data_IF_698175124410
#
_entry.id   IF_698175124410
#
_cell.length_a   1.000
_cell.length_b   1.000
_cell.length_c   1.000
_cell.angle_alpha   90.00
_cell.angle_beta   90.00
_cell.angle_gamma   90.00
#
_symmetry.space_group_name_H-M   'P 1'
#
loop_
_entity.id
_entity.type
_entity.pdbx_description
1 polymer ?
#
# COMPACT_ATOMS: atom_id res chain seq x y z
N UNK A 1 23.71 -19.82 7.88
CA UNK A 1 23.43 -18.42 8.54
C UNK A 1 23.06 -17.08 7.49
N UNK A 2 21.43 -17.66 6.96
CA UNK A 2 21.11 -16.14 6.23
C UNK A 2 20.91 -14.85 6.63
N UNK A 3 21.86 -13.60 6.37
CA UNK A 3 21.97 -12.41 6.83
C UNK A 3 20.66 -11.65 5.81
N UNK A 4 19.65 -11.45 6.10
CA UNK A 4 18.51 -11.16 5.49
C UNK A 4 18.74 -9.40 5.75
N UNK A 5 19.45 -8.92 4.87
CA UNK A 5 19.24 -7.40 5.08
C UNK A 5 17.97 -7.11 3.98
N UNK A 6 17.31 -7.02 4.91
CA UNK A 6 15.73 -6.48 4.94
C UNK A 6 16.23 -5.06 5.05
N UNK A 7 15.86 -3.94 3.98
CA UNK A 7 15.92 -2.58 4.25
C UNK A 7 14.56 -1.97 4.39
N UNK A 8 14.98 -2.26 6.09
CA UNK A 8 14.06 -1.72 7.18
C UNK A 8 13.61 -0.37 7.32
N UNK A 9 13.31 0.33 6.01
CA UNK A 9 13.07 2.04 6.13
C UNK A 9 11.82 1.76 5.27
N UNK A 10 11.37 1.37 4.24
CA UNK A 10 10.34 1.52 3.89
C UNK A 10 9.01 1.66 4.51
N UNK A 11 8.73 0.73 6.03
CA UNK A 11 7.57 0.32 6.31
C UNK A 11 7.62 1.24 7.40
N UNK A 12 8.90 1.47 7.83
CA UNK A 12 8.46 2.85 9.17
C UNK A 12 8.57 4.05 8.63
N UNK A 13 8.71 4.39 7.15
CA UNK A 13 8.58 5.62 6.60
C UNK A 13 6.90 6.27 5.87
N UNK A 14 6.72 4.85 5.95
CA UNK A 14 5.04 4.73 5.31
C UNK A 14 3.84 5.13 6.81
N UNK A 15 4.75 4.17 8.00
CA UNK A 15 4.01 4.49 9.16
C UNK A 15 3.50 5.31 9.90
N UNK A 16 5.24 6.61 9.82
CA UNK A 16 5.22 7.55 10.29
C UNK A 16 4.76 8.65 9.06
N UNK A 17 4.71 8.55 8.12
CA UNK A 17 4.10 9.76 7.13
C UNK A 17 2.15 9.85 7.18
N UNK A 18 1.58 8.07 7.39
CA UNK A 18 0.46 7.99 7.58
C UNK A 18 -0.25 8.67 8.64
N UNK A 19 0.65 9.01 10.22
CA UNK A 19 0.53 9.35 11.47
C UNK A 19 0.60 10.73 10.59
N UNK A 20 0.93 11.03 10.62
CA UNK A 20 1.69 12.77 10.54
C UNK A 20 0.59 13.25 9.92
N UNK A 21 0.83 13.03 8.59
CA UNK A 21 -0.35 13.71 7.72
C UNK A 21 -1.70 13.64 8.35
N UNK A 22 -2.10 12.50 8.82
CA UNK A 22 -3.33 12.39 9.00
C UNK A 22 -3.75 13.36 10.12
N UNK A 23 -2.68 13.69 11.62
CA UNK A 23 -2.69 14.51 12.37
C UNK A 23 -2.75 16.52 11.53
N UNK A 24 -2.16 16.15 10.52
CA UNK A 24 -1.83 17.69 9.79
C UNK A 24 -3.08 17.26 9.26
N UNK A 25 -4.34 16.70 8.85
CA UNK A 25 -5.08 16.86 7.88
C UNK A 25 -5.18 17.02 6.88
N UNK A 26 -3.77 16.12 6.19
CA UNK A 26 -3.69 16.11 4.64
C UNK A 26 -4.25 14.98 3.95
N UNK A 27 -5.18 14.02 4.88
CA UNK A 27 -6.02 13.05 4.19
C UNK A 27 -7.36 12.97 4.59
N UNK A 28 -8.20 12.76 4.43
CA UNK A 28 -9.51 12.43 4.82
C UNK A 28 -9.48 10.58 4.63
N UNK A 29 -8.93 10.00 3.43
CA UNK A 29 -9.28 8.55 4.14
C UNK A 29 -7.87 8.56 3.92
N UNK A 30 -7.54 7.30 4.43
CA UNK A 30 -6.16 6.60 3.71
C UNK A 30 -6.76 5.18 3.28
N UNK A 31 -6.25 4.99 1.94
CA UNK A 31 -5.97 3.43 0.62
C UNK A 31 -4.72 3.25 0.78
N UNK A 32 -4.54 2.00 1.63
CA UNK A 32 -2.82 1.33 2.44
C UNK A 32 -3.06 0.08 1.57
N UNK A 33 -2.29 0.03 0.85
CA UNK A 33 -1.76 -1.57 0.33
C UNK A 33 -0.68 -2.10 0.99
N UNK A 34 -1.24 -3.23 1.67
CA UNK A 34 -0.02 -3.78 2.54
C UNK A 34 -0.58 -5.64 2.64
N UNK A 35 0.29 -6.35 3.24
CA UNK A 35 -0.06 -6.91 4.46
C UNK A 35 1.25 -7.42 5.38
N UNK A 36 1.76 -6.42 5.38
CA UNK A 36 2.69 -6.35 6.61
C UNK A 36 2.12 -5.76 7.99
N UNK A 37 2.18 -7.10 9.19
CA UNK A 37 1.47 -6.42 10.17
C UNK A 37 2.24 -5.04 10.73
N UNK A 38 3.52 -5.34 11.10
CA UNK A 38 4.44 -3.67 11.27
C UNK A 38 3.32 -2.66 11.50
N UNK A 39 2.97 -2.46 10.01
CA UNK A 39 1.53 -1.04 10.32
C UNK A 39 0.87 -1.56 10.94
N UNK A 40 0.37 -2.06 11.78
CA UNK A 40 -1.22 -2.25 12.58
C UNK A 40 -0.61 -1.10 13.46
N UNK A 41 -0.15 -0.84 14.25
CA UNK A 41 0.00 0.75 15.20
C UNK A 41 -0.42 1.63 14.38
N UNK A 42 0.31 2.10 13.43
CA UNK A 42 0.03 3.91 12.87
C UNK A 42 -1.17 3.65 12.48
N UNK A 43 -1.80 2.31 12.06
CA UNK A 43 -3.27 2.19 11.18
C UNK A 43 -4.05 2.17 12.78
N UNK A 44 -4.03 1.83 13.70
CA UNK A 44 -4.41 2.01 14.54
C UNK A 44 -4.34 3.46 15.37
N UNK A 45 -3.34 3.83 15.17
CA UNK A 45 -3.71 5.42 15.59
C UNK A 45 -4.39 6.20 14.81
N UNK A 46 -4.64 6.15 13.90
CA UNK A 46 -5.04 6.82 12.91
C UNK A 46 -6.16 6.82 12.87
N UNK A 47 -7.19 5.81 13.48
CA UNK A 47 -8.75 4.63 13.59
C UNK A 47 -9.06 5.14 14.80
N UNK A 48 -8.17 5.01 15.68
CA UNK A 48 -8.69 5.59 17.07
C UNK A 48 -8.26 7.20 17.46
N UNK A 49 -7.98 7.88 16.93
CA UNK A 49 -7.01 9.24 17.18
C UNK A 49 -7.61 10.17 16.69
N UNK A 50 -8.11 9.79 15.35
CA UNK A 50 -8.20 10.61 14.18
C UNK A 50 -9.76 10.54 13.37
N UNK A 51 -10.12 9.00 14.27
CA UNK A 51 -11.19 8.42 13.44
C UNK A 51 -11.58 9.06 11.99
N UNK A 52 -10.39 8.36 11.32
CA UNK A 52 -10.47 8.61 9.90
C UNK A 52 -10.64 7.34 9.30
N UNK A 53 -10.93 7.21 7.58
CA UNK A 53 -11.41 5.82 7.22
C UNK A 53 -10.10 5.35 6.50
N UNK A 54 -10.14 3.94 7.13
CA UNK A 54 -9.17 2.95 6.47
C UNK A 54 -9.70 2.02 5.45
N UNK A 55 -9.05 1.90 4.15
CA UNK A 55 -9.35 0.92 3.47
C UNK A 55 -8.35 -0.11 3.10
N UNK A 56 -7.76 -1.42 3.49
CA UNK A 56 -7.07 -1.68 2.93
C UNK A 56 -7.10 -2.34 1.70
N UNK A 57 -6.36 -2.19 0.74
CA UNK A 57 -6.24 -3.27 -0.84
C UNK A 57 -4.98 -4.32 -0.45
N UNK A 58 -5.64 -5.33 -0.13
CA UNK A 58 -4.54 -6.44 0.08
C UNK A 58 -3.69 -7.33 -1.80
N UNK A 59 -2.56 -7.13 -1.49
CA UNK A 59 -1.84 -7.82 -2.35
C UNK A 59 -2.21 -9.56 -2.21
N UNK A 60 -2.56 -10.01 -1.27
CA UNK A 60 -2.90 -11.92 -1.42
C UNK A 60 -4.12 -12.05 -0.86
N UNK A 61 -4.49 -13.02 -0.97
CA UNK A 61 -5.89 -13.57 -1.19
C UNK A 61 -6.11 -13.44 0.83
N UNK A 62 -5.12 -13.61 1.70
CA UNK A 62 -5.76 -13.95 2.79
C UNK A 62 -4.78 -12.76 3.44
N UNK A 63 -5.44 -11.33 3.34
CA UNK A 63 -5.30 -10.07 4.62
C UNK A 63 -5.05 -10.64 5.54
N UNK A 64 -3.82 -10.19 6.26
CA UNK A 64 -3.56 -10.24 7.58
C UNK A 64 -4.56 -10.14 8.78
N UNK A 65 -4.86 -10.35 9.70
CA UNK A 65 -6.47 -10.36 10.59
C UNK A 65 -5.89 -9.27 11.14
N UNK A 66 -4.88 -8.57 12.01
CA UNK A 66 -4.41 -7.90 12.63
C UNK A 66 -5.10 -6.36 12.19
N UNK A 67 -4.76 -6.16 10.68
CA UNK A 67 -5.19 -5.70 9.58
C UNK A 67 -6.05 -5.10 9.43
N UNK A 68 -6.95 -6.51 9.14
CA UNK A 68 -8.29 -6.13 8.69
C UNK A 68 -9.59 -5.48 10.03
N UNK A 69 -8.85 -5.72 11.11
CA UNK A 69 -9.41 -6.28 12.25
C UNK A 69 -9.73 -3.95 12.29
N UNK A 70 -8.62 -3.60 11.85
CA UNK A 70 -8.52 -1.99 12.08
C UNK A 70 -9.04 -1.28 11.05
N UNK A 71 -9.36 -1.93 9.54
CA UNK A 71 -9.81 -1.18 8.62
C UNK A 71 -11.05 -1.27 8.84
N UNK A 72 -11.75 -0.43 8.04
CA UNK A 72 -13.31 -0.17 7.54
C UNK A 72 -13.45 -0.90 6.44
N UNK A 73 -12.55 -1.07 5.51
CA UNK A 73 -13.03 -2.34 4.32
C UNK A 73 -11.80 -2.83 3.96
N UNK A 74 -11.56 -3.60 3.41
CA UNK A 74 -10.85 -4.54 3.32
C UNK A 74 -11.47 -5.01 1.80
N UNK A 75 -10.38 -4.65 0.28
CA UNK A 75 -10.57 -5.23 -1.09
C UNK A 75 -9.09 -5.65 -1.12
N UNK A 76 -9.50 -6.65 -2.10
CA UNK A 76 -8.72 -7.51 -2.48
C UNK A 76 -8.21 -7.22 -3.94
N UNK A 77 -6.75 -6.85 -4.15
CA UNK A 77 -5.94 -6.56 -5.57
C UNK A 77 -6.54 -7.69 -6.39
N UNK A 78 -7.50 -7.85 -7.18
CA UNK A 78 -7.60 -9.06 -8.17
C UNK A 78 -6.82 -9.07 -9.90
N UNK A 79 -6.75 -9.76 -10.65
CA UNK A 79 -5.85 -10.39 -11.28
C UNK A 79 -5.91 -9.27 -12.77
N UNK A 80 -7.63 -8.95 -12.58
CA UNK A 80 -8.39 -8.22 -13.16
C UNK A 80 -7.57 -6.85 -13.47
N UNK A 81 -7.70 -6.37 -12.13
CA UNK A 81 -7.46 -4.93 -11.72
C UNK A 81 -5.52 -4.81 -12.06
N UNK A 82 -4.79 -5.94 -11.90
CA UNK A 82 -3.69 -5.69 -12.54
C UNK A 82 -3.52 -5.21 -13.74
N UNK A 83 -4.44 -6.17 -14.78
CA UNK A 83 -4.21 -6.29 -16.21
C UNK A 83 -4.75 -5.04 -16.72
N UNK A 84 -5.53 -4.31 -16.07
CA UNK A 84 -6.14 -3.38 -16.35
C UNK A 84 -5.32 -2.07 -15.89
N UNK A 85 -4.35 -2.10 -15.12
CA UNK A 85 -3.55 -1.34 -14.88
C UNK A 85 -2.10 -1.31 -15.37
N UNK A 86 -2.05 -1.81 -16.39
CA UNK A 86 -0.75 -2.39 -16.75
C UNK A 86 -0.46 -0.84 -17.67
N UNK A 87 0.41 -0.17 -18.07
CA UNK A 87 0.79 0.34 -19.43
C UNK A 87 0.57 -0.57 -21.03
N UNK A 88 0.12 -0.03 -21.90
CA UNK A 88 0.29 -0.46 -23.27
C UNK A 88 1.95 -0.76 -23.33
N UNK A 89 1.83 -1.72 -24.74
CA UNK A 89 3.10 -2.64 -24.68
C UNK A 89 4.39 -1.53 -25.61
N UNK A 90 3.89 -0.75 -26.15
CA UNK A 90 4.24 0.82 -26.28
C UNK A 90 3.81 2.16 -25.45
N UNK A 91 4.91 2.65 -24.54
CA UNK A 91 4.89 4.12 -24.55
C UNK A 91 5.45 5.26 -24.94
N UNK A 92 5.25 6.21 -24.83
CA UNK A 92 6.26 7.44 -25.25
C UNK A 92 6.12 7.99 -23.97
N UNK A 93 7.47 8.50 -23.83
CA UNK A 93 7.71 9.15 -22.46
C UNK A 93 8.74 10.37 -22.67
N UNK A 94 8.13 11.47 -23.04
CA UNK A 94 8.90 12.51 -23.49
C UNK A 94 9.36 12.27 -25.11
N UNK A 95 10.04 12.51 -25.39
CA UNK A 95 10.78 12.19 -27.17
C UNK A 95 11.12 10.64 -27.30
N UNK A 96 11.24 9.74 -25.53
CA UNK A 96 11.47 8.28 -26.48
C UNK A 96 10.32 7.89 -26.16
N UNK A 97 10.55 6.54 -27.02
CA UNK A 97 9.69 5.59 -27.33
C UNK A 97 9.95 4.08 -25.96
N UNK A 98 9.56 3.57 -25.33
CA UNK A 98 9.97 2.69 -24.74
C UNK A 98 8.97 1.38 -25.07
N UNK A 99 9.31 0.15 -25.30
CA UNK A 99 8.73 -0.85 -25.79
C UNK A 99 8.81 -2.16 -24.56
N UNK A 100 7.78 -2.60 -23.87
CA UNK A 100 7.81 -3.62 -23.01
C UNK A 100 8.83 -4.68 -23.52
N UNK A 101 9.66 -5.32 -22.34
CA UNK A 101 10.63 -6.29 -22.69
C UNK A 101 9.63 -7.99 -22.98
N UNK A 102 10.42 -8.25 -23.91
CA UNK A 102 9.83 -9.82 -24.48
C UNK A 102 9.81 -10.64 -23.50
N UNK A 103 10.12 -10.61 -22.17
CA UNK A 103 10.45 -11.91 -21.03
C UNK A 103 9.91 -11.47 -19.76
N UNK A 104 8.76 -10.13 -20.15
CA UNK A 104 7.71 -10.08 -19.13
C UNK A 104 6.18 -10.46 -19.39
#
# INVERSE_FOLDING_TARGET
NVLKTEEKGSDVNLGCHLVRDGFQGKYEKAVIITNDTDLAEPMRVVKSELSLYIELLSPVNKPARTLSAICDKVTLISDQSIADSQFEDVIVVGEKTVTKPAQW
#
